data_IF_913875266505
#
_entry.id   IF_913875266505
#
_cell.length_a   1.000
_cell.length_b   1.000
_cell.length_c   1.000
_cell.angle_alpha   90.00
_cell.angle_beta   90.00
_cell.angle_gamma   90.00
#
_symmetry.space_group_name_H-M   'P 1'
#
loop_
_entity.id
_entity.type
_entity.pdbx_description
1 polymer ?
#
# COMPACT_ATOMS: atom_id res chain seq x y z
N UNK A 1 31.42 4.71 -12.29
CA UNK A 1 30.52 5.29 -13.68
C UNK A 1 30.98 5.09 -14.64
N UNK A 2 30.59 4.16 -15.75
CA UNK A 2 31.10 3.66 -17.03
C UNK A 2 30.83 5.20 -17.99
N UNK A 3 31.51 4.99 -18.94
CA UNK A 3 31.94 5.75 -20.11
C UNK A 3 30.31 6.17 -20.91
N UNK A 4 29.07 6.80 -20.23
CA UNK A 4 28.38 7.38 -20.61
C UNK A 4 28.67 8.68 -21.06
N UNK A 5 27.44 9.14 -21.88
CA UNK A 5 27.03 10.53 -21.80
C UNK A 5 27.01 11.35 -20.76
N UNK A 6 27.47 12.68 -21.04
CA UNK A 6 27.45 13.52 -19.97
C UNK A 6 25.47 13.88 -19.17
N UNK A 7 25.40 14.11 -18.81
CA UNK A 7 23.76 14.06 -18.60
C UNK A 7 23.09 15.52 -19.12
N UNK A 8 24.30 16.67 -19.37
CA UNK A 8 23.69 17.91 -20.54
C UNK A 8 23.62 17.10 -21.90
N UNK A 9 24.44 15.91 -22.43
CA UNK A 9 24.55 15.41 -23.58
C UNK A 9 23.22 14.32 -23.76
N UNK A 10 23.11 13.66 -22.90
CA UNK A 10 21.73 12.76 -22.40
C UNK A 10 20.28 13.42 -22.52
N UNK A 11 20.39 14.48 -21.82
CA UNK A 11 19.13 15.44 -22.40
C UNK A 11 18.83 15.94 -23.54
N UNK A 12 19.88 16.37 -23.79
CA UNK A 12 20.51 16.77 -25.53
C UNK A 12 19.78 16.03 -26.52
N UNK A 13 20.39 14.81 -26.43
CA UNK A 13 19.85 13.80 -27.06
C UNK A 13 18.60 13.39 -27.13
N UNK A 14 18.34 13.28 -25.78
CA UNK A 14 16.74 12.73 -25.80
C UNK A 14 15.79 13.94 -26.42
N UNK A 15 15.94 14.97 -25.94
CA UNK A 15 14.96 15.80 -26.77
C UNK A 15 15.11 15.90 -28.15
N UNK A 16 16.05 15.75 -28.34
CA UNK A 16 16.77 15.96 -30.18
C UNK A 16 15.66 14.56 -30.72
N UNK A 17 15.78 13.41 -30.02
CA UNK A 17 15.14 12.43 -30.64
C UNK A 17 13.51 12.51 -30.53
N UNK A 18 12.94 13.16 -28.86
CA UNK A 18 11.25 12.91 -29.21
C UNK A 18 10.80 13.96 -30.12
N UNK A 19 11.77 15.01 -30.66
CA UNK A 19 11.21 16.05 -31.66
C UNK A 19 10.32 15.69 -33.27
N UNK A 20 10.49 14.03 -33.12
CA UNK A 20 10.74 13.27 -34.14
C UNK A 20 10.23 11.56 -33.94
N UNK A 21 10.21 11.35 -32.61
CA UNK A 21 10.01 9.80 -32.54
C UNK A 21 8.58 9.82 -31.58
N UNK A 22 8.02 11.18 -31.30
CA UNK A 22 6.83 11.77 -30.49
C UNK A 22 6.25 11.98 -31.05
N UNK A 23 5.81 13.31 -32.55
CA UNK A 23 5.34 12.80 -33.82
C UNK A 23 5.00 11.63 -34.46
N UNK A 24 3.32 11.16 -33.85
CA UNK A 24 2.55 10.24 -34.42
C UNK A 24 2.63 10.51 -35.56
N UNK A 25 1.99 11.19 -36.56
CA UNK A 25 1.78 11.89 -37.75
C UNK A 25 3.44 11.38 -38.43
N UNK A 26 4.56 12.04 -38.50
CA UNK A 26 5.56 11.87 -38.82
C UNK A 26 5.78 9.87 -38.69
N UNK A 27 5.76 9.88 -37.58
CA UNK A 27 6.23 8.07 -37.25
C UNK A 27 5.38 7.07 -37.91
N UNK A 28 4.01 7.67 -38.18
CA UNK A 28 3.02 6.49 -38.74
C UNK A 28 3.37 6.74 -40.69
N UNK A 29 3.94 7.99 -40.99
CA UNK A 29 3.95 8.28 -42.69
C UNK A 29 5.09 7.25 -42.68
N UNK A 30 6.06 7.26 -42.15
CA UNK A 30 7.65 6.26 -42.22
C UNK A 30 7.35 5.07 -41.63
N UNK A 31 6.59 4.46 -41.68
CA UNK A 31 6.19 3.07 -40.92
C UNK A 31 6.88 2.76 -39.84
N UNK A 32 7.08 3.73 -38.51
CA UNK A 32 7.74 3.55 -37.64
C UNK A 32 6.75 3.60 -36.39
N UNK A 33 7.20 2.59 -35.13
CA UNK A 33 6.43 2.72 -34.04
C UNK A 33 6.21 4.18 -33.48
N UNK A 34 4.81 4.62 -33.41
CA UNK A 34 4.34 5.39 -32.58
C UNK A 34 4.30 5.69 -31.49
N UNK A 35 4.58 4.80 -30.42
CA UNK A 35 4.70 4.48 -29.02
C UNK A 35 6.00 4.27 -28.64
N UNK A 36 7.32 4.79 -28.99
CA UNK A 36 8.37 4.72 -28.83
C UNK A 36 8.98 5.76 -27.45
N UNK A 37 8.39 7.04 -27.74
CA UNK A 37 8.19 7.72 -26.43
C UNK A 37 7.36 7.53 -25.44
N UNK A 38 6.67 7.27 -25.29
CA UNK A 38 5.50 6.75 -24.65
C UNK A 38 5.59 5.76 -23.38
N UNK A 39 6.43 4.58 -24.61
CA UNK A 39 7.08 3.50 -23.37
C UNK A 39 8.07 3.49 -22.94
N UNK A 40 9.21 4.38 -23.67
CA UNK A 40 9.82 4.76 -22.93
C UNK A 40 10.07 5.78 -21.29
N UNK A 41 8.99 6.32 -21.57
CA UNK A 41 8.62 7.40 -20.08
C UNK A 41 8.15 6.71 -19.49
N UNK A 42 7.46 5.57 -19.75
CA UNK A 42 7.07 4.30 -18.45
C UNK A 42 8.03 3.39 -18.24
N UNK A 43 9.29 3.85 -18.43
CA UNK A 43 10.13 2.80 -18.04
C UNK A 43 10.57 3.56 -16.58
N UNK A 44 11.38 2.65 -15.77
CA UNK A 44 12.44 3.50 -14.82
C UNK A 44 13.08 4.21 -15.07
N UNK A 45 14.12 4.19 -16.18
CA UNK A 45 14.75 5.09 -17.02
C UNK A 45 14.23 6.74 -16.94
N UNK A 46 12.72 6.27 -17.85
CA UNK A 46 12.35 8.02 -18.25
C UNK A 46 11.50 8.16 -17.28
N UNK A 47 11.05 7.66 -16.27
CA UNK A 47 10.90 8.20 -15.15
C UNK A 47 11.74 9.04 -14.37
N UNK A 48 12.58 8.64 -14.01
CA UNK A 48 14.05 8.67 -13.09
C UNK A 48 14.29 10.01 -13.92
N UNK A 49 14.29 9.78 -15.22
CA UNK A 49 14.82 11.30 -16.25
C UNK A 49 13.54 12.59 -15.72
N UNK A 50 12.46 11.90 -15.88
CA UNK A 50 11.10 12.82 -15.95
C UNK A 50 11.66 14.07 -14.35
N UNK A 51 12.13 12.70 -13.31
CA UNK A 51 12.39 13.98 -11.61
C UNK A 51 13.41 14.04 -11.65
N UNK A 52 14.23 14.32 -12.87
CA UNK A 52 15.47 15.30 -13.29
C UNK A 52 16.95 14.61 -12.30
N UNK A 53 17.04 13.51 -12.49
CA UNK A 53 18.03 12.49 -11.77
C UNK A 53 18.44 11.54 -13.02
N UNK A 54 19.84 11.72 -13.29
CA UNK A 54 20.74 11.07 -14.30
C UNK A 54 20.26 9.50 -14.19
N UNK A 55 19.76 9.28 -15.61
CA UNK A 55 19.49 8.09 -15.94
C UNK A 55 19.80 7.91 -17.64
N UNK A 56 19.77 6.45 -18.16
CA UNK A 56 19.65 6.16 -19.31
C UNK A 56 18.76 7.14 -20.49
N UNK A 57 19.09 8.16 -21.04
CA UNK A 57 17.83 8.41 -22.64
C UNK A 57 18.23 7.66 -23.69
N UNK A 58 17.78 8.06 -24.63
CA UNK A 58 17.75 7.34 -25.64
C UNK A 58 19.15 6.91 -26.60
N UNK A 59 19.80 8.05 -26.94
CA UNK A 59 21.59 7.96 -27.43
C UNK A 59 22.57 6.79 -26.34
N UNK A 60 22.06 6.17 -25.16
CA UNK A 60 23.18 5.13 -24.30
C UNK A 60 22.34 3.98 -24.79
N UNK A 61 21.39 3.55 -25.38
CA UNK A 61 20.96 2.27 -25.87
C UNK A 61 20.76 2.40 -27.61
N UNK A 62 20.22 3.46 -28.08
CA UNK A 62 20.54 3.42 -29.88
C UNK A 62 21.68 4.17 -30.51
N UNK A 63 22.52 4.66 -29.03
CA UNK A 63 23.81 5.35 -30.21
C UNK A 63 23.73 7.17 -30.77
N UNK A 64 24.02 7.82 -30.84
CA UNK A 64 23.50 9.13 -31.18
C UNK A 64 23.64 9.29 -32.92
N UNK A 65 24.77 9.11 -33.31
CA UNK A 65 25.00 8.94 -34.87
C UNK A 65 25.14 7.96 -36.07
N UNK A 66 25.06 6.69 -35.21
CA UNK A 66 24.89 5.23 -36.19
C UNK A 66 23.72 4.56 -35.33
N UNK A 67 22.65 4.80 -35.56
CA UNK A 67 21.15 4.85 -35.11
C UNK A 67 20.73 3.42 -36.19
N UNK A 68 21.41 2.16 -36.15
CA UNK A 68 21.04 1.34 -36.60
C UNK A 68 19.72 0.52 -36.46
N UNK A 69 18.99 -0.30 -37.10
CA UNK A 69 17.69 -0.98 -36.97
C UNK A 69 18.09 -2.73 -36.27
N UNK A 70 17.22 -2.88 -35.28
CA UNK A 70 17.40 -3.99 -34.41
C UNK A 70 17.82 -5.28 -34.73
N UNK A 71 17.13 -5.59 -36.31
CA UNK A 71 18.18 -6.66 -37.13
C UNK A 71 19.45 -6.39 -37.72
N UNK A 72 20.15 -5.22 -38.02
CA UNK A 72 21.26 -5.10 -38.60
C UNK A 72 22.68 -5.52 -37.15
N UNK A 73 23.47 -6.50 -37.55
CA UNK A 73 24.25 -6.93 -36.51
C UNK A 73 25.15 -6.11 -36.04
N UNK A 74 25.52 -4.53 -36.47
CA UNK A 74 26.01 -3.88 -35.87
C UNK A 74 25.24 -2.64 -34.80
N UNK A 75 24.18 -2.90 -35.46
CA UNK A 75 23.30 -2.50 -34.39
C UNK A 75 23.24 -2.13 -32.90
N UNK A 76 23.23 -1.47 -32.42
CA UNK A 76 23.76 -1.38 -30.68
C UNK A 76 22.22 -2.15 -29.47
N UNK A 77 21.20 -2.13 -30.53
CA UNK A 77 20.39 -2.64 -29.79
C UNK A 77 20.35 -3.83 -30.49
N UNK A 78 21.05 -4.52 -31.29
CA UNK A 78 20.77 -5.92 -31.84
C UNK A 78 21.25 -7.27 -30.32
N UNK A 79 20.12 -7.92 -30.16
CA UNK A 79 20.43 -8.93 -29.20
C UNK A 79 21.68 -9.74 -28.89
N UNK A 80 22.84 -9.70 -30.03
CA UNK A 80 24.05 -10.04 -29.34
C UNK A 80 24.91 -8.65 -28.54
N UNK A 81 24.30 -7.55 -29.26
CA UNK A 81 25.10 -6.41 -28.53
C UNK A 81 24.69 -5.76 -27.37
N UNK A 82 23.15 -6.25 -26.61
CA UNK A 82 22.44 -5.43 -25.67
C UNK A 82 23.13 -5.81 -24.22
N UNK A 83 23.57 -6.53 -24.45
CA UNK A 83 24.47 -7.14 -22.86
C UNK A 83 25.76 -6.18 -22.29
N UNK A 84 26.38 -6.01 -23.65
CA UNK A 84 27.47 -4.92 -23.92
C UNK A 84 27.05 -3.54 -23.56
N UNK A 85 25.98 -2.91 -24.31
CA UNK A 85 25.36 -1.85 -24.28
C UNK A 85 24.62 -1.78 -22.24
N UNK A 86 24.27 -2.41 -22.13
CA UNK A 86 23.68 -2.40 -20.32
C UNK A 86 24.49 -2.38 -19.50
N UNK A 87 26.23 -3.04 -19.93
CA UNK A 87 27.14 -3.22 -18.76
C UNK A 87 28.00 -1.69 -18.55
N UNK A 88 27.68 -1.01 -19.98
CA UNK A 88 27.89 0.26 -19.70
C UNK A 88 27.21 1.20 -18.30
N UNK A 89 26.44 0.58 -17.34
CA UNK A 89 25.82 1.14 -16.76
C UNK A 89 25.49 0.43 -15.18
N UNK A 90 25.23 -0.79 -15.70
CA UNK A 90 24.98 -1.97 -14.59
C UNK A 90 26.23 -2.90 -14.79
N UNK A 91 26.32 -3.19 -13.37
CA UNK A 91 27.61 -4.15 -13.45
C UNK A 91 26.81 -5.32 -13.22
N UNK A 92 27.28 -6.75 -13.17
CA UNK A 92 27.13 -8.40 -13.08
C UNK A 92 25.91 -8.27 -14.50
N UNK A 93 25.59 -7.41 -15.95
CA UNK A 93 24.89 -8.21 -16.64
C UNK A 93 25.31 -9.26 -17.56
N UNK A 94 24.16 -9.62 -17.49
CA UNK A 94 24.59 -11.42 -18.53
C UNK A 94 22.93 -11.21 -19.82
N UNK A 95 22.99 -12.54 -20.17
CA UNK A 95 22.07 -12.39 -21.62
C UNK A 95 20.79 -12.76 -20.80
N UNK A 96 20.08 -13.01 -19.64
CA UNK A 96 18.97 -13.10 -19.38
C UNK A 96 18.43 -11.38 -18.92
N UNK A 97 19.47 -10.33 -18.07
CA UNK A 97 19.56 -9.38 -18.06
C UNK A 97 18.72 -8.40 -18.99
N UNK A 98 19.72 -8.76 -20.56
CA UNK A 98 19.33 -8.47 -22.12
C UNK A 98 17.64 -8.80 -22.45
N UNK A 99 17.47 -9.60 -21.51
CA UNK A 99 15.59 -10.09 -22.15
C UNK A 99 14.46 -9.45 -21.52
N UNK A 100 15.15 -7.90 -20.80
CA UNK A 100 14.39 -6.66 -20.21
C UNK A 100 13.64 -6.49 -21.33
N UNK A 101 12.49 -5.58 -21.76
CA UNK A 101 11.23 -5.01 -22.37
C UNK A 101 11.83 -3.58 -22.13
N UNK A 102 12.38 -3.11 -22.85
CA UNK A 102 12.74 -1.38 -22.76
C UNK A 102 11.63 -0.62 -23.07
N UNK A 103 10.85 -0.77 -23.90
CA UNK A 103 9.52 -0.75 -24.53
C UNK A 103 8.37 -1.32 -24.28
N UNK A 104 8.03 -1.44 -23.41
CA UNK A 104 6.50 -2.89 -23.29
C UNK A 104 5.89 -1.71 -23.47
N UNK A 105 5.12 -2.19 -24.54
CA UNK A 105 3.74 -1.95 -25.02
C UNK A 105 2.52 -3.06 -24.14
N UNK A 106 1.85 -2.51 -23.14
CA UNK A 106 0.91 -2.89 -22.12
C UNK A 106 -0.26 -3.45 -22.39
N UNK A 107 -0.77 -2.14 -23.67
CA UNK A 107 -1.98 -2.97 -24.67
C UNK A 107 -1.78 -3.94 -25.39
N UNK A 108 -0.61 -4.42 -26.16
CA UNK A 108 -0.67 -5.31 -26.79
C UNK A 108 -0.12 -6.38 -26.62
N UNK A 109 -1.95 -7.45 -26.63
CA UNK A 109 -1.94 -8.86 -26.04
C UNK A 109 -1.28 -9.64 -26.84
N UNK A 110 -0.88 -9.05 -28.14
CA UNK A 110 -0.54 -10.82 -29.35
C UNK A 110 1.18 -10.26 -28.97
N UNK A 111 2.11 -9.41 -28.75
CA UNK A 111 3.03 -9.55 -28.55
C UNK A 111 3.72 -9.75 -27.20
N UNK A 112 3.22 -9.32 -25.86
CA UNK A 112 3.57 -9.20 -24.83
C UNK A 112 2.30 -9.46 -24.00
N UNK A 113 1.97 -10.88 -23.79
CA UNK A 113 0.83 -11.37 -23.41
C UNK A 113 0.44 -11.31 -21.76
N UNK A 114 2.16 -11.58 -21.19
CA UNK A 114 1.82 -11.75 -19.37
C UNK A 114 2.00 -10.25 -19.08
N UNK A 115 2.50 -9.46 -20.10
CA UNK A 115 2.34 -8.08 -19.45
C UNK A 115 0.95 -7.47 -19.16
N UNK A 116 0.65 -7.90 -20.39
CA UNK A 116 -1.00 -7.18 -20.72
C UNK A 116 -1.79 -8.06 -19.43
N UNK A 117 -1.50 -9.14 -19.38
CA UNK A 117 -2.43 -10.04 -18.55
C UNK A 117 -2.06 -9.53 -16.66
N UNK A 118 -1.08 -9.54 -16.69
CA UNK A 118 -0.46 -8.87 -15.12
C UNK A 118 -1.53 -7.34 -14.98
N UNK A 119 -1.55 -6.78 -16.15
CA UNK A 119 -1.81 -5.57 -16.05
C UNK A 119 -3.01 -5.68 -15.73
N UNK A 120 -3.78 -6.28 -16.46
CA UNK A 120 -5.50 -6.33 -16.64
C UNK A 120 -6.23 -6.64 -15.46
N UNK A 121 -5.32 -7.73 -14.47
CA UNK A 121 -5.32 -8.62 -13.54
C UNK A 121 -5.01 -7.41 -12.26
N UNK A 122 -4.31 -6.84 -12.24
CA UNK A 122 -3.96 -6.08 -10.65
C UNK A 122 -4.79 -4.83 -11.12
N UNK A 123 -5.04 -4.07 -12.09
CA UNK A 123 -6.34 -2.93 -12.61
C UNK A 123 -7.51 -3.86 -11.86
N UNK A 124 -7.67 -5.28 -12.24
CA UNK A 124 -9.46 -5.40 -11.72
C UNK A 124 -9.65 -5.71 -10.50
N UNK A 125 -7.77 -6.03 -10.13
CA UNK A 125 -8.30 -6.75 -8.44
C UNK A 125 -8.37 -5.27 -7.97
N UNK A 126 -8.14 -4.32 -7.94
CA UNK A 126 -7.62 -3.12 -7.63
C UNK A 126 -9.15 -2.13 -7.69
N UNK A 127 -9.51 -1.99 -9.14
CA UNK A 127 -10.92 -2.07 -8.79
C UNK A 127 -12.10 -2.23 -8.20
N UNK A 128 -11.95 -3.67 -8.52
CA UNK A 128 -13.19 -4.73 -7.72
C UNK A 128 -12.75 -4.63 -6.00
N UNK A 129 -11.68 -4.45 -5.61
CA UNK A 129 -11.42 -4.25 -4.01
C UNK A 129 -11.47 -2.77 -3.47
N UNK A 130 -11.69 -2.04 -4.33
CA UNK A 130 -12.17 -0.49 -3.68
C UNK A 130 -13.73 -0.17 -3.69
N UNK A 131 -14.29 -0.69 -4.86
CA UNK A 131 -15.10 -0.44 -5.43
C UNK A 131 -16.11 -1.30 -4.23
N UNK A 132 -16.22 -2.57 -3.69
CA UNK A 132 -16.79 -3.41 -2.94
C UNK A 132 -16.08 -3.00 -1.65
N UNK A 133 -15.24 -2.38 -1.15
CA UNK A 133 -15.41 -1.80 0.01
C UNK A 133 -15.44 -0.21 -0.05
N UNK A 134 -15.96 0.71 -0.49
CA UNK A 134 -16.33 1.75 -1.00
C UNK A 134 -17.80 1.53 -0.50
N UNK A 135 -18.58 0.76 -1.32
CA UNK A 135 -19.86 0.56 -1.62
C UNK A 135 -20.31 -0.13 -0.02
N UNK A 136 -19.39 -0.85 0.59
CA UNK A 136 -19.84 -1.33 2.12
C UNK A 136 -19.75 -0.12 3.10
N UNK A 137 -18.21 0.46 2.91
CA UNK A 137 -18.18 1.96 4.01
C UNK A 137 -19.46 2.56 3.84
N UNK A 138 -19.62 3.12 2.71
CA UNK A 138 -20.78 4.37 1.82
C UNK A 138 -22.01 4.07 3.03
N UNK A 139 -22.92 2.32 2.57
CA UNK A 139 -23.77 2.20 3.21
C UNK A 139 -23.44 1.69 5.08
N UNK A 140 -22.19 1.09 5.26
CA UNK A 140 -22.31 1.43 6.66
C UNK A 140 -22.30 2.82 7.33
N UNK A 141 -21.91 4.00 6.61
CA UNK A 141 -21.48 5.60 7.14
C UNK A 141 -23.34 5.98 7.00
N UNK A 142 -23.95 5.66 6.15
CA UNK A 142 -25.22 6.10 5.81
C UNK A 142 -26.19 5.72 7.17
N UNK A 143 -25.78 4.34 7.15
CA UNK A 143 -26.75 3.64 8.35
C UNK A 143 -26.16 3.91 9.56
N UNK A 144 -25.07 4.01 10.23
CA UNK A 144 -24.50 4.89 11.50
C UNK A 144 -25.22 6.06 11.66
N UNK A 145 -24.64 6.97 10.33
CA UNK A 145 -25.36 8.28 10.71
C UNK A 145 -27.18 8.57 11.00
N UNK A 146 -27.65 7.89 10.45
CA UNK A 146 -29.28 7.58 10.61
C UNK A 146 -29.47 7.05 11.71
N UNK A 147 -28.86 6.56 12.52
CA UNK A 147 -29.03 5.95 13.65
C UNK A 147 -28.21 6.65 14.75
N UNK A 148 -27.74 7.38 14.26
CA UNK A 148 -27.28 8.17 15.40
C UNK A 148 -28.05 9.62 15.65
N UNK A 149 -28.89 9.69 14.33
CA UNK A 149 -29.56 11.12 14.36
C UNK A 149 -31.24 10.93 14.81
N UNK A 150 -31.33 9.39 15.04
CA UNK A 150 -32.34 8.80 15.77
C UNK A 150 -31.81 8.96 17.29
N UNK A 151 -30.84 8.59 17.46
CA UNK A 151 -30.72 8.29 18.99
C UNK A 151 -30.69 9.67 19.50
N UNK A 152 -29.89 11.15 19.19
CA UNK A 152 -29.98 12.57 19.63
C UNK A 152 -31.45 13.00 19.48
N UNK A 153 -32.47 12.48 18.59
CA UNK A 153 -34.29 12.86 18.62
C UNK A 153 -34.80 11.99 19.51
N UNK A 154 -34.37 10.92 19.86
CA UNK A 154 -34.92 10.35 21.34
C UNK A 154 -34.32 11.12 22.29
N UNK A 155 -33.28 12.17 22.58
CA UNK A 155 -32.60 12.44 23.79
C UNK A 155 -31.63 11.36 24.68
N UNK A 156 -31.12 10.75 23.68
CA UNK A 156 -30.02 9.61 23.93
C UNK A 156 -28.82 10.58 24.09
N UNK A 157 -28.32 10.49 25.66
CA UNK A 157 -26.55 11.45 25.30
C UNK A 157 -25.89 10.13 24.51
N UNK A 158 -25.25 10.87 23.37
CA UNK A 158 -23.80 9.95 22.54
C UNK A 158 -22.60 10.57 23.17
N UNK A 159 -21.70 9.64 23.86
CA UNK A 159 -20.13 10.28 24.64
C UNK A 159 -19.24 10.52 23.23
N UNK A 160 -19.21 12.18 23.94
CA UNK A 160 -18.28 12.67 22.43
C UNK A 160 -16.90 11.81 22.56
N UNK A 161 -16.35 11.56 21.81
CA UNK A 161 -14.66 11.22 21.44
C UNK A 161 -13.75 12.14 21.13
N UNK A 162 -14.27 13.48 21.96
CA UNK A 162 -12.91 14.31 22.15
C UNK A 162 -11.43 13.73 22.73
N UNK A 163 -10.27 14.55 22.34
CA UNK A 163 -9.44 13.68 23.13
C UNK A 163 -9.60 14.12 24.42
N UNK A 164 -9.92 12.97 24.96
CA UNK A 164 -10.08 13.00 26.73
C UNK A 164 -9.08 13.80 27.36
N UNK A 165 -9.51 14.28 28.24
CA UNK A 165 -8.85 15.41 29.07
C UNK A 165 -8.99 15.28 30.34
N UNK A 166 -10.55 14.28 30.78
CA UNK A 166 -11.05 14.24 32.01
C UNK A 166 -11.46 12.78 31.88
N UNK A 167 -11.25 12.12 33.03
CA UNK A 167 -11.75 10.73 33.08
C UNK A 167 -13.10 10.26 32.81
N UNK A 168 -13.43 9.50 31.46
CA UNK A 168 -14.94 9.48 31.17
C UNK A 168 -15.44 8.22 32.08
N UNK A 169 -14.59 7.44 33.02
CA UNK A 169 -15.13 6.18 33.55
C UNK A 169 -14.16 5.00 33.22
N UNK A 170 -14.64 3.99 33.69
CA UNK A 170 -13.90 2.77 33.88
C UNK A 170 -12.99 2.46 32.55
N UNK A 171 -11.54 2.50 32.55
CA UNK A 171 -11.03 1.54 31.51
C UNK A 171 -9.63 0.52 31.25
N UNK A 172 -9.99 -0.30 30.16
CA UNK A 172 -9.27 -1.77 30.59
C UNK A 172 -8.52 -1.79 29.11
N UNK A 173 -7.75 -2.51 29.72
CA UNK A 173 -6.69 -2.92 28.13
C UNK A 173 -6.87 -3.17 27.08
N UNK A 174 -7.27 -2.55 26.08
CA UNK A 174 -7.77 -3.37 24.40
C UNK A 174 -6.29 -3.77 23.51
N UNK A 175 -4.48 -2.82 24.01
CA UNK A 175 -3.79 -3.03 23.25
C UNK A 175 -2.45 -3.15 24.22
N UNK A 176 -1.76 -4.09 24.33
CA UNK A 176 -0.47 -3.92 25.08
C UNK A 176 0.74 -2.62 24.40
N UNK A 177 1.87 -2.29 25.11
CA UNK A 177 2.38 -1.78 24.79
C UNK A 177 3.00 -1.98 23.17
N UNK A 178 3.28 -3.19 23.35
CA UNK A 178 3.98 -3.81 22.01
C UNK A 178 3.49 -3.45 20.81
N UNK A 179 1.93 -4.04 21.06
CA UNK A 179 1.15 -4.20 19.46
C UNK A 179 0.76 -2.19 18.90
N UNK A 180 0.86 -1.45 20.52
CA UNK A 180 0.98 0.03 19.85
C UNK A 180 2.17 0.40 19.39
N UNK A 181 3.70 -0.14 19.89
CA UNK A 181 5.22 0.15 19.20
C UNK A 181 4.87 -0.20 17.97
N UNK A 182 4.56 -1.91 17.57
CA UNK A 182 4.36 -2.16 16.22
C UNK A 182 3.75 -1.27 15.42
N UNK A 183 2.52 -0.92 15.69
CA UNK A 183 1.09 -0.60 14.46
C UNK A 183 2.07 0.71 14.45
N UNK A 184 2.82 1.71 15.65
CA UNK A 184 3.51 2.82 15.24
C UNK A 184 4.89 3.15 14.29
N UNK A 185 5.70 1.85 14.43
CA UNK A 185 6.50 1.79 13.32
C UNK A 185 5.87 0.90 11.54
N UNK A 186 4.71 0.77 11.63
CA UNK A 186 3.84 0.68 10.60
C UNK A 186 3.21 1.56 10.35
N UNK A 187 3.07 2.49 10.78
CA UNK A 187 2.31 3.92 10.51
C UNK A 187 3.82 4.68 9.78
N UNK A 188 4.81 4.68 10.49
CA UNK A 188 5.84 5.13 10.15
C UNK A 188 6.63 4.46 8.46
N UNK A 189 6.74 3.23 8.71
CA UNK A 189 7.39 2.46 7.37
C UNK A 189 6.06 2.32 6.23
N UNK A 190 5.29 2.65 6.56
CA UNK A 190 3.94 2.69 5.64
C UNK A 190 4.01 3.90 4.90
N UNK A 191 3.81 5.02 6.04
CA UNK A 191 4.10 6.77 5.22
C UNK A 191 5.35 6.87 4.43
N UNK A 192 6.24 6.37 4.92
CA UNK A 192 7.52 7.02 4.24
C UNK A 192 7.46 5.77 3.05
N UNK A 193 7.22 4.54 3.13
CA UNK A 193 7.24 4.18 1.76
C UNK A 193 5.93 4.48 0.58
N UNK A 194 4.97 5.00 1.13
CA UNK A 194 4.20 5.77 0.24
C UNK A 194 4.59 7.07 -0.65
N UNK A 195 5.40 7.66 1.01
CA UNK A 195 5.78 9.19 0.22
C UNK A 195 7.43 8.84 -0.93
N UNK A 196 7.77 8.03 -0.59
CA UNK A 196 8.51 7.92 -1.88
C UNK A 196 8.57 6.95 -2.93
N UNK A 197 7.81 6.30 -2.94
CA UNK A 197 6.98 5.77 -3.76
C UNK A 197 6.15 6.09 -5.04
N UNK A 198 5.45 7.42 -4.50
CA UNK A 198 3.96 7.69 -5.28
C UNK A 198 4.68 9.06 -6.09
N UNK A 199 6.08 9.74 -5.97
CA UNK A 199 6.64 10.50 -7.17
C UNK A 199 7.04 9.36 -8.33
N UNK A 200 7.39 8.70 -8.06
CA UNK A 200 7.89 7.56 -8.84
C UNK A 200 6.76 7.06 -9.80
N UNK A 201 6.08 7.18 -9.41
CA UNK A 201 4.87 6.17 -9.79
C UNK A 201 4.17 7.29 -10.65
N UNK A 202 3.90 8.62 -10.34
CA UNK A 202 3.26 9.85 -10.99
C UNK A 202 4.48 10.81 -10.91
N UNK A 203 6.00 10.91 -11.63
CA UNK A 203 6.62 11.45 -11.88
C UNK A 203 6.38 13.19 -12.84
N UNK A 204 5.01 13.36 -13.25
CA UNK A 204 4.68 14.23 -14.02
C UNK A 204 3.88 15.25 -13.37
N UNK A 205 3.33 14.75 -12.05
CA UNK A 205 2.66 15.47 -11.20
C UNK A 205 3.66 16.23 -10.24
N UNK A 206 3.16 17.85 -10.52
CA UNK A 206 3.87 19.01 -9.47
C UNK A 206 4.38 18.92 -8.60
N UNK A 207 3.22 17.95 -7.73
CA UNK A 207 3.32 17.60 -6.13
C UNK A 207 4.99 16.90 -6.22
N UNK A 208 5.06 16.31 -7.23
CA UNK A 208 6.21 14.58 -7.26
C UNK A 208 7.74 15.24 -7.05
N UNK A 209 8.12 16.19 -8.18
CA UNK A 209 9.26 17.03 -7.92
C UNK A 209 9.44 17.85 -6.34
N UNK A 210 8.53 17.98 -5.87
CA UNK A 210 8.70 19.06 -4.50
C UNK A 210 8.77 18.07 -3.48
N UNK A 211 7.54 17.03 -3.29
CA UNK A 211 8.20 15.90 -2.22
C UNK A 211 9.68 14.83 -2.42
N UNK A 212 10.06 14.74 -3.93
CA UNK A 212 11.45 14.52 -4.07
C UNK A 212 12.47 15.67 -3.22
N UNK A 213 11.93 17.22 -3.58
CA UNK A 213 13.29 17.46 -3.10
C UNK A 213 13.22 18.04 -1.69
N UNK A 214 12.20 18.04 -1.11
CA UNK A 214 12.04 17.70 0.48
C UNK A 214 12.63 17.02 1.20
N UNK A 215 12.79 15.12 0.51
CA UNK A 215 13.50 14.13 0.75
C UNK A 215 14.81 13.87 0.26
N UNK A 216 15.35 14.80 -0.22
CA UNK A 216 17.04 14.98 -0.78
C UNK A 216 17.38 14.03 -1.96
N UNK A 217 16.15 14.33 -2.93
CA UNK A 217 16.41 13.93 -4.51
C UNK A 217 15.50 12.52 -4.80
N UNK A 218 15.61 12.20 -5.41
CA UNK A 218 15.81 10.55 -5.89
C UNK A 218 16.54 9.28 -5.21
N UNK A 219 18.09 9.93 -4.91
CA UNK A 219 18.49 8.94 -4.21
C UNK A 219 18.13 9.07 -2.36
N UNK A 220 17.71 9.94 -2.35
CA UNK A 220 17.43 10.44 -0.62
C UNK A 220 16.34 9.44 -0.36
N UNK A 221 15.30 9.26 -1.82
CA UNK A 221 13.73 8.95 -1.48
C UNK A 221 14.13 7.20 -1.62
N UNK A 222 15.19 7.16 -2.54
CA UNK A 222 15.37 5.87 -2.57
C UNK A 222 16.22 4.98 -1.34
N UNK A 223 16.43 5.96 -0.24
CA UNK A 223 17.59 5.10 0.64
C UNK A 223 15.94 5.24 1.68
N UNK A 224 15.00 6.28 1.70
CA UNK A 224 14.27 6.24 2.83
C UNK A 224 13.75 4.95 2.29
N UNK A 225 13.14 4.96 0.96
CA UNK A 225 12.62 3.74 0.76
C UNK A 225 13.04 2.17 1.00
N UNK A 226 14.15 2.32 0.83
CA UNK A 226 14.34 0.81 1.42
C UNK A 226 14.61 0.50 3.41
N UNK A 227 15.02 1.95 3.57
CA UNK A 227 15.12 2.07 5.09
C UNK A 227 13.74 1.48 5.60
N UNK A 228 12.22 1.76 5.17
CA UNK A 228 11.12 1.66 5.72
C UNK A 228 10.47 0.24 4.66
N UNK A 229 11.48 -0.05 3.86
CA UNK A 229 10.85 -1.61 3.37
C UNK A 229 11.70 -2.34 4.17
N UNK A 230 12.72 -2.46 4.58
CA UNK A 230 13.26 -3.26 6.01
C UNK A 230 12.32 -3.62 6.86
N UNK A 231 12.20 -2.17 7.89
CA UNK A 231 11.42 -1.89 8.90
C UNK A 231 10.16 -2.69 8.80
N UNK A 232 9.24 -2.89 7.84
CA UNK A 232 7.76 -3.26 7.58
C UNK A 232 8.09 -4.85 7.29
N UNK A 233 9.48 -5.16 6.51
CA UNK A 233 9.50 -6.89 5.96
C UNK A 233 9.77 -7.29 7.32
N UNK A 234 10.95 -6.18 8.07
CA UNK A 234 11.02 -7.13 10.14
C UNK A 234 9.48 -7.51 10.45
N UNK A 235 9.12 -6.18 10.94
CA UNK A 235 7.73 -6.35 11.38
C UNK A 235 6.47 -7.59 11.02
N UNK A 236 6.68 -7.82 9.58
CA UNK A 236 5.76 -9.10 8.68
C UNK A 236 6.57 -9.96 9.37
N UNK A 237 7.88 -10.24 9.46
CA UNK A 237 8.45 -11.89 9.78
C UNK A 237 8.05 -11.81 11.51
N UNK A 238 8.36 -10.65 12.47
CA UNK A 238 7.76 -11.07 13.91
C UNK A 238 6.76 -11.00 14.17
N UNK A 239 5.67 -10.86 13.37
CA UNK A 239 4.15 -10.99 13.06
C UNK A 239 3.77 -12.29 12.92
N UNK A 240 4.15 -12.76 11.63
CA UNK A 240 4.20 -14.05 11.42
C UNK A 240 4.65 -14.99 12.49
N UNK A 241 5.92 -14.79 13.38
CA UNK A 241 6.49 -15.62 14.30
C UNK A 241 5.33 -15.58 15.04
N UNK A 242 5.28 -14.15 15.62
CA UNK A 242 3.85 -14.19 16.18
C UNK A 242 2.88 -14.75 16.20
N UNK A 243 2.27 -15.15 14.86
CA UNK A 243 0.90 -16.02 14.52
C UNK A 243 1.14 -17.48 15.08
N UNK A 244 2.43 -17.53 14.47
CA UNK A 244 2.91 -19.52 14.45
C UNK A 244 2.78 -19.82 15.99
N UNK A 245 3.52 -19.07 17.11
CA UNK A 245 3.96 -18.69 18.26
C UNK A 245 2.31 -19.13 18.88
N UNK A 246 1.28 -18.31 18.51
CA UNK A 246 0.02 -17.90 19.27
C UNK A 246 -0.87 -19.39 19.03
N UNK A 247 -0.91 -20.26 17.20
CA UNK A 247 -0.98 -21.16 16.84
C UNK A 247 -0.68 -22.36 17.55
N UNK A 248 0.45 -22.55 17.55
CA UNK A 248 1.01 -23.78 17.73
C UNK A 248 1.66 -23.82 19.06
N UNK A 249 1.94 -22.75 20.32
CA UNK A 249 2.71 -23.39 20.96
C UNK A 249 1.89 -22.43 22.48
N UNK A 250 1.01 -21.09 21.95
CA UNK A 250 0.67 -20.69 23.31
C UNK A 250 -0.69 -21.64 23.72
N UNK A 251 -0.28 -22.59 24.32
CA UNK A 251 -1.37 -23.41 25.18
C UNK A 251 -2.94 -22.27 25.95
N UNK A 252 -2.43 -21.19 26.73
CA UNK A 252 -3.57 -20.16 27.20
C UNK A 252 -4.15 -19.91 26.56
N UNK A 253 -4.06 -20.00 25.53
CA UNK A 253 -5.52 -19.03 24.59
C UNK A 253 -6.04 -20.06 23.86
N UNK A 254 -6.30 -21.34 24.27
CA UNK A 254 -7.45 -22.84 23.78
C UNK A 254 -6.06 -24.05 24.07
N UNK A 255 -7.05 -25.17 24.59
CA UNK A 255 -6.68 -26.62 24.89
C UNK A 255 -5.87 -26.73 23.22
N UNK A 256 -6.58 -27.03 22.69
CA UNK A 256 -5.94 -27.16 21.07
C UNK A 256 -5.76 -26.50 20.23
N UNK A 257 -5.22 -26.89 18.66
CA UNK A 257 -4.95 -25.98 17.92
C UNK A 257 -5.82 -25.50 17.49
N UNK A 258 -7.19 -26.53 17.05
CA UNK A 258 -8.34 -25.47 16.49
C UNK A 258 -9.44 -24.89 17.24
N UNK A 259 -9.01 -24.92 18.50
CA UNK A 259 -9.43 -23.70 19.41
C UNK A 259 -8.82 -22.41 19.22
N UNK A 260 -7.44 -22.47 19.07
CA UNK A 260 -6.53 -21.49 19.27
C UNK A 260 -6.96 -20.73 17.63
N UNK A 261 -6.96 -21.46 16.57
CA UNK A 261 -7.09 -21.23 15.12
C UNK A 261 -8.73 -20.48 14.87
N UNK A 262 -9.56 -21.01 15.51
CA UNK A 262 -11.25 -21.16 15.04
C UNK A 262 -12.28 -20.61 16.53
N UNK A 263 -11.55 -19.85 17.34
CA UNK A 263 -11.82 -19.93 19.15
C UNK A 263 -11.86 -18.03 18.97
N UNK A 264 -12.70 -17.64 20.09
CA UNK A 264 -13.33 -16.05 19.66
C UNK A 264 -12.08 -15.01 19.81
N UNK A 265 -10.81 -14.99 19.90
CA UNK A 265 -9.59 -14.54 20.34
C UNK A 265 -8.71 -14.44 18.57
N UNK A 266 -9.13 -15.32 17.98
CA UNK A 266 -8.27 -15.27 16.44
C UNK A 266 -8.46 -14.68 15.12
N UNK A 267 -7.69 -14.16 14.69
CA UNK A 267 -7.73 -13.71 13.67
C UNK A 267 -8.20 -14.32 12.02
N UNK A 268 -8.26 -16.03 12.27
CA UNK A 268 -8.42 -16.83 11.44
C UNK A 268 -10.12 -16.21 10.96
N UNK A 269 -10.91 -16.07 10.01
CA UNK A 269 -11.90 -16.15 9.98
C UNK A 269 -12.72 -17.42 9.82
N UNK A 270 -13.81 -17.35 10.38
CA UNK A 270 -15.22 -18.24 11.10
C UNK A 270 -16.26 -18.22 10.58
N UNK A 271 -16.87 -19.32 11.06
CA UNK A 271 -18.32 -19.13 10.04
C UNK A 271 -18.79 -18.05 11.11
N UNK A 272 -18.90 -17.61 11.87
CA UNK A 272 -19.40 -16.53 12.76
C UNK A 272 -19.21 -14.92 11.87
N UNK A 273 -18.13 -14.78 11.54
CA UNK A 273 -17.63 -13.68 10.63
C UNK A 273 -18.60 -13.62 9.44
N UNK A 274 -18.78 -14.70 8.71
CA UNK A 274 -19.93 -14.56 7.50
C UNK A 274 -20.93 -14.23 8.01
N UNK A 275 -21.83 -15.15 8.95
CA UNK A 275 -23.39 -14.41 9.63
C UNK A 275 -23.25 -12.66 10.27
N UNK A 276 -21.58 -12.46 10.60
CA UNK A 276 -21.69 -11.06 11.12
C UNK A 276 -21.59 -9.79 9.82
N UNK A 277 -21.43 -10.97 8.64
CA UNK A 277 -20.63 -9.84 7.68
C UNK A 277 -22.66 -9.81 6.68
N UNK A 278 -23.34 -11.03 6.57
CA UNK A 278 -24.76 -11.02 6.18
C UNK A 278 -25.58 -9.91 7.16
N UNK A 279 -25.66 -10.04 8.33
CA UNK A 279 -26.04 -9.38 9.76
C UNK A 279 -25.77 -8.18 9.53
N UNK A 280 -24.93 -7.56 8.93
CA UNK A 280 -23.97 -6.12 8.80
C UNK A 280 -24.73 -5.54 7.38
N UNK A 281 -24.95 -6.58 6.30
CA UNK A 281 -25.98 -6.11 5.51
C UNK A 281 -27.17 -6.07 5.40
N UNK A 282 -27.80 -6.74 6.25
CA UNK A 282 -29.23 -6.66 6.93
C UNK A 282 -29.50 -5.48 7.08
N UNK A 283 -28.88 -5.02 8.48
CA UNK A 283 -28.55 -3.64 8.83
C UNK A 283 -28.51 -2.17 8.37
N UNK A 284 -27.68 -2.41 7.15
CA UNK A 284 -27.57 -1.37 6.44
C UNK A 284 -28.88 -1.11 5.64
N UNK A 285 -29.69 -2.20 5.36
CA UNK A 285 -31.09 -2.01 4.64
C UNK A 285 -32.57 -2.06 5.83
N UNK A 286 -31.72 -1.38 6.70
CA UNK A 286 -33.06 -1.74 8.18
C UNK A 286 -33.80 -3.04 8.27
N UNK A 287 -32.96 -4.40 8.17
CA UNK A 287 -33.73 -5.52 8.30
C UNK A 287 -32.96 -6.67 9.42
N UNK A 288 -32.83 -5.91 10.14
CA UNK A 288 -32.21 -6.52 11.61
C UNK A 288 -31.29 -5.51 12.27
N UNK A 289 -30.98 -6.17 13.59
CA UNK A 289 -30.26 -5.14 14.46
C UNK A 289 -28.48 -5.48 13.97
N UNK A 290 -27.64 -4.45 14.26
CA UNK A 290 -26.24 -4.70 14.17
C UNK A 290 -25.80 -5.79 14.73
N UNK A 291 -24.62 -6.68 13.88
CA UNK A 291 -24.00 -8.16 14.60
C UNK A 291 -23.43 -7.44 15.87
N UNK A 292 -22.99 -8.36 17.14
CA UNK A 292 -22.20 -8.23 17.71
C UNK A 292 -21.26 -8.90 17.77
N UNK A 293 -19.77 -7.96 18.15
CA UNK A 293 -18.76 -8.70 17.77
C UNK A 293 -17.82 -8.87 19.03
N UNK A 294 -17.25 -10.00 18.69
CA UNK A 294 -15.64 -10.83 19.22
C UNK A 294 -14.88 -9.67 19.42
N UNK A 295 -13.34 -10.78 19.93
CA UNK A 295 -12.29 -9.63 19.93
C UNK A 295 -11.70 -9.31 18.79
N UNK A 296 -11.46 -9.51 17.37
CA UNK A 296 -11.93 -9.35 16.30
C UNK A 296 -13.29 -9.35 15.65
N UNK A 297 -13.56 -8.33 14.85
CA UNK A 297 -14.72 -8.20 13.80
C UNK A 297 -14.39 -8.48 12.47
N UNK A 298 -14.90 -9.02 11.71
CA UNK A 298 -14.90 -9.68 10.46
C UNK A 298 -13.96 -8.52 9.32
N UNK A 299 -13.98 -7.57 9.75
CA UNK A 299 -13.39 -6.31 8.78
C UNK A 299 -12.02 -6.09 9.11
N UNK A 300 -11.61 -6.69 10.74
CA UNK A 300 -10.78 -6.33 10.98
C UNK A 300 -9.75 -7.26 10.92
N UNK A 301 -10.72 -8.69 10.30
CA UNK A 301 -9.40 -9.81 10.08
C UNK A 301 -9.46 -9.80 8.70
N UNK A 302 -10.48 -8.86 8.04
CA UNK A 302 -10.38 -8.95 6.32
C UNK A 302 -8.95 -7.73 6.37
N UNK A 303 -9.01 -6.96 6.99
CA UNK A 303 -7.59 -5.99 7.03
C UNK A 303 -6.41 -6.45 6.90
N UNK A 304 -6.17 -7.65 7.88
CA UNK A 304 -5.09 -8.43 8.12
C UNK A 304 -4.90 -9.26 7.28
N UNK A 305 -5.88 -9.94 6.65
CA UNK A 305 -5.73 -10.93 5.22
C UNK A 305 -5.25 -10.46 4.48
N UNK A 306 -5.78 -8.84 4.47
CA UNK A 306 -5.46 -8.18 3.06
C UNK A 306 -3.64 -7.72 2.93
N UNK A 307 -3.43 -7.27 4.29
CA UNK A 307 -1.82 -7.02 4.51
C UNK A 307 -1.08 -8.48 4.16
N UNK A 308 -1.34 -9.44 4.54
CA UNK A 308 -0.68 -10.73 4.22
C UNK A 308 -0.37 -10.71 2.91
N UNK A 309 -1.40 -10.59 1.87
CA UNK A 309 -1.40 -11.07 0.85
C UNK A 309 -0.86 -10.02 -0.09
N UNK A 310 -1.03 -8.52 0.49
CA UNK A 310 -0.07 -7.45 0.07
C UNK A 310 1.53 -7.41 0.16
N UNK A 311 1.63 -7.84 1.75
CA UNK A 311 2.89 -7.88 2.17
C UNK A 311 3.92 -8.95 1.50
N UNK A 312 3.13 -9.94 0.72
CA UNK A 312 4.16 -11.00 0.18
C UNK A 312 4.15 -10.69 -1.52
N UNK A 313 3.38 -9.90 -1.82
CA UNK A 313 2.97 -9.41 -2.97
C UNK A 313 4.04 -8.26 -3.76
N UNK A 314 4.08 -7.22 -2.41
CA UNK A 314 5.01 -5.89 -2.70
C UNK A 314 6.31 -6.54 -2.28
N UNK A 315 6.64 -7.36 -1.06
CA UNK A 315 7.86 -8.17 -0.80
C UNK A 315 8.57 -8.52 -1.91
N UNK A 316 7.51 -9.62 -2.28
CA UNK A 316 8.61 -10.48 -3.54
C UNK A 316 8.95 -9.13 -4.64
N UNK A 317 8.07 -9.18 -5.15
CA UNK A 317 7.90 -7.76 -6.04
C UNK A 317 9.50 -6.58 -6.08
N UNK A 318 9.20 -6.21 -4.75
CA UNK A 318 10.25 -5.33 -4.22
C UNK A 318 11.23 -5.77 -4.18
N UNK A 319 11.72 -6.73 -3.90
CA UNK A 319 13.00 -7.77 -3.91
C UNK A 319 13.65 -8.04 -5.34
N UNK A 320 12.64 -8.25 -6.11
CA UNK A 320 13.06 -8.64 -7.53
C UNK A 320 13.13 -7.18 -8.19
N UNK A 321 13.06 -6.12 -7.72
CA UNK A 321 12.99 -5.01 -7.93
C UNK A 321 14.88 -4.37 -7.22
N UNK A 322 14.37 -4.53 -6.38
CA UNK A 322 16.40 -4.11 -5.77
C UNK A 322 17.35 -4.51 -6.37
N UNK A 323 17.30 -5.10 -6.92
CA UNK A 323 18.96 -5.94 -7.79
C UNK A 323 18.51 -6.96 -9.03
N UNK A 324 18.15 -5.74 -10.03
CA UNK A 324 17.99 -5.96 -11.45
C UNK A 324 19.07 -7.20 -11.81
N UNK A 325 20.53 -7.27 -11.70
CA UNK A 325 21.48 -7.84 -12.13
C UNK A 325 21.51 -8.98 -11.10
N UNK A 326 20.92 -8.83 -10.00
CA UNK A 326 21.09 -10.19 -8.98
C UNK A 326 20.06 -11.09 -9.56
N UNK A 327 18.98 -10.46 -9.58
CA UNK A 327 17.37 -11.16 -10.16
C UNK A 327 17.81 -11.80 -11.30
N UNK A 328 18.22 -11.33 -12.17
CA UNK A 328 18.19 -12.17 -13.31
C UNK A 328 19.84 -12.51 -13.64
N UNK A 329 20.25 -13.17 -12.61
CA UNK A 329 21.02 -14.71 -12.12
C UNK A 329 20.38 -15.35 -12.81
N UNK A 330 18.85 -15.72 -12.09
CA UNK A 330 18.01 -16.48 -11.95
C UNK A 330 16.85 -16.53 -12.89
N UNK A 331 16.48 -15.27 -13.10
CA UNK A 331 15.24 -14.99 -14.26
C UNK A 331 15.41 -14.51 -15.32
N UNK A 332 14.67 -14.23 -16.43
CA UNK A 332 15.16 -13.80 -17.27
C UNK A 332 14.75 -12.41 -17.26
N UNK A 333 15.03 -11.25 -17.87
CA UNK A 333 14.91 -9.92 -17.22
C UNK A 333 13.05 -9.00 -17.33
N UNK A 334 12.67 -9.96 -18.48
CA UNK A 334 11.25 -9.29 -18.66
C UNK A 334 10.07 -9.71 -17.44
N UNK A 335 11.24 -10.65 -16.06
CA UNK A 335 10.52 -10.71 -14.95
C UNK A 335 10.37 -9.28 -13.90
N UNK A 336 11.30 -8.20 -14.41
CA UNK A 336 11.73 -7.48 -13.85
C UNK A 336 10.38 -6.60 -14.15
N UNK A 337 9.74 -6.56 -15.61
CA UNK A 337 8.73 -5.67 -16.12
C UNK A 337 7.66 -5.86 -15.47
N UNK A 338 6.95 -7.45 -15.19
CA UNK A 338 6.20 -8.08 -14.62
C UNK A 338 5.96 -7.55 -12.99
N UNK A 339 7.33 -7.76 -12.16
CA UNK A 339 7.68 -7.33 -11.04
C UNK A 339 6.82 -5.57 -10.78
N UNK A 340 7.11 -4.48 -11.77
CA UNK A 340 7.24 -3.32 -11.72
C UNK A 340 5.65 -3.56 -11.53
N UNK A 341 4.98 -4.31 -12.63
CA UNK A 341 3.53 -3.67 -12.43
C UNK A 341 2.95 -4.29 -11.60
N UNK A 342 3.54 -5.66 -10.55
CA UNK A 342 2.81 -5.59 -9.59
C UNK A 342 3.13 -4.91 -8.51
N UNK A 343 4.10 -4.55 -8.17
CA UNK A 343 4.91 -3.89 -6.98
C UNK A 343 3.87 -2.32 -7.07
N UNK A 344 3.36 -1.66 -8.37
CA UNK A 344 2.96 -0.36 -8.44
C UNK A 344 1.90 0.03 -8.13
N UNK A 345 1.04 -0.88 -8.82
CA UNK A 345 -0.26 -1.31 -8.69
C UNK A 345 -0.94 -2.08 -7.55
N UNK A 346 -0.65 -2.89 -6.46
CA UNK A 346 -0.19 -3.28 -5.30
C UNK A 346 0.20 -2.17 -4.35
N UNK A 347 1.09 -1.40 -4.54
CA UNK A 347 1.20 -0.34 -3.54
C UNK A 347 0.27 0.99 -3.47
N UNK A 348 -0.39 0.68 -5.03
CA UNK A 348 -1.66 1.83 -4.79
C UNK A 348 -2.79 1.53 -4.52
N UNK A 349 -3.03 0.37 -4.64
CA UNK A 349 -4.45 -0.91 -3.83
C UNK A 349 -4.27 -0.39 -2.43
N UNK A 350 -3.01 -0.89 -1.61
CA UNK A 350 -2.40 -0.85 -0.25
C UNK A 350 -2.96 0.81 0.16
N UNK A 351 -2.27 1.70 -0.65
CA UNK A 351 -2.36 3.50 -0.11
C UNK A 351 -4.15 3.41 0.07
N UNK A 352 -4.42 3.24 -1.15
CA UNK A 352 -6.21 3.65 -1.32
C UNK A 352 -6.62 2.84 0.07
N UNK A 353 -6.46 1.43 0.02
CA UNK A 353 -7.55 0.93 1.03
C UNK A 353 -6.88 1.25 2.81
N UNK A 354 -5.63 1.40 2.98
CA UNK A 354 -5.65 1.99 3.93
C UNK A 354 -6.03 3.01 4.52
N UNK A 355 -5.90 4.19 3.29
CA UNK A 355 -6.11 5.36 3.35
C UNK A 355 -7.84 6.22 3.58
N UNK A 356 -8.65 5.12 3.25
CA UNK A 356 -10.18 5.47 2.73
C UNK A 356 -10.93 4.31 3.95
N UNK A 357 -10.36 2.71 3.51
CA UNK A 357 -11.53 1.56 4.45
C UNK A 357 -11.30 1.17 5.16
N UNK A 358 -9.70 1.19 5.58
CA UNK A 358 -8.99 0.82 6.90
C UNK A 358 -9.86 2.37 7.84
N UNK A 359 -9.18 3.92 7.64
CA UNK A 359 -9.15 4.67 8.40
C UNK A 359 -11.07 5.30 8.56
N UNK A 360 -11.80 4.53 7.65
CA UNK A 360 -12.92 4.23 7.60
C UNK A 360 -13.20 3.26 9.16
N UNK A 361 -12.97 2.49 9.19
CA UNK A 361 -13.35 1.28 9.65
C UNK A 361 -13.04 1.40 11.15
N UNK A 362 -11.64 2.32 11.78
CA UNK A 362 -11.61 2.55 12.69
C UNK A 362 -11.77 3.96 13.09
N UNK A 363 -11.78 4.91 12.23
CA UNK A 363 -11.75 5.59 12.77
C UNK A 363 -12.94 6.97 12.70
N UNK A 364 -13.45 7.02 10.92
CA UNK A 364 -14.09 7.40 10.70
C UNK A 364 -16.13 7.36 10.47
N UNK A 365 -16.42 6.01 11.31
CA UNK A 365 -18.00 5.39 11.63
C UNK A 365 -18.24 6.28 12.92
N UNK A 366 -19.41 7.31 12.38
CA UNK A 366 -20.17 8.33 12.94
C UNK A 366 -20.22 8.01 14.33
N UNK A 367 -20.28 6.80 15.40
CA UNK A 367 -19.75 6.26 15.98
C UNK A 367 -18.24 6.49 16.81
N UNK A 368 -17.59 6.67 16.24
CA UNK A 368 -15.95 6.46 16.10
C UNK A 368 -15.33 8.05 15.82
N UNK A 369 -15.68 8.76 15.48
CA UNK A 369 -15.81 10.10 15.16
C UNK A 369 -15.28 11.37 16.24
N UNK A 370 -14.31 12.02 16.25
CA UNK A 370 -13.35 11.96 14.84
C UNK A 370 -12.20 11.11 15.05
N UNK A 371 -11.58 10.03 16.04
CA UNK A 371 -10.90 9.22 15.91
C UNK A 371 -10.98 8.18 17.28
N UNK A 372 -10.65 6.74 16.45
CA UNK A 372 -10.58 5.66 18.04
C UNK A 372 -9.32 5.60 18.43
N UNK A 373 -8.98 5.98 19.89
CA UNK A 373 -7.77 6.25 20.59
C UNK A 373 -7.41 4.88 20.93
N UNK A 374 -8.03 3.82 21.22
CA UNK A 374 -7.81 2.56 21.42
C UNK A 374 -5.91 1.96 21.26
N UNK A 375 -5.80 2.32 20.01
CA UNK A 375 -4.69 1.65 19.16
C UNK A 375 -3.58 2.49 19.89
N UNK A 376 -3.56 3.60 19.97
CA UNK A 376 -2.61 4.70 20.38
C UNK A 376 -2.30 4.71 21.75
N UNK A 377 -3.60 4.92 22.98
CA UNK A 377 -3.54 4.82 24.55
C UNK A 377 -3.29 3.36 24.93
N UNK A 378 -3.78 2.26 24.48
CA UNK A 378 -3.84 1.10 24.51
C UNK A 378 -4.86 0.78 25.23
N UNK A 379 -6.05 1.57 25.57
CA UNK A 379 -7.24 1.90 26.29
C UNK A 379 -8.59 1.91 25.60
N UNK A 380 -9.44 1.08 26.20
CA UNK A 380 -10.89 1.33 25.44
C UNK A 380 -11.62 1.71 27.18
N UNK A 381 -12.81 2.48 27.23
CA UNK A 381 -13.53 2.86 27.86
C UNK A 381 -14.56 1.87 28.00
N UNK A 382 -14.95 1.43 28.79
CA UNK A 382 -16.36 0.47 29.62
C UNK A 382 -17.38 0.70 28.31
N UNK A 383 -17.96 2.12 28.09
CA UNK A 383 -19.15 1.95 26.98
C UNK A 383 -18.45 1.98 26.10
N UNK A 384 -17.49 1.72 25.28
CA UNK A 384 -17.23 1.86 24.14
C UNK A 384 -17.10 0.02 24.12
N UNK A 385 -16.36 -0.56 24.99
CA UNK A 385 -15.88 -2.12 24.73
C UNK A 385 -17.98 -2.48 24.79
N UNK A 386 -18.34 -2.57 25.52
CA UNK A 386 -19.94 -2.65 25.28
C UNK A 386 -20.60 -2.33 24.21
N UNK A 387 -20.14 -1.42 23.37
CA UNK A 387 -21.05 -1.02 22.14
C UNK A 387 -20.42 -1.80 21.12
N UNK A 388 -18.61 -1.64 20.89
CA UNK A 388 -18.05 -2.67 19.69
C UNK A 388 -17.67 -3.81 19.80
N UNK A 389 -17.31 -4.21 21.68
CA UNK A 389 -17.01 -5.80 21.37
C UNK A 389 -17.97 -6.47 22.43
N UNK A 390 -19.60 -6.45 22.40
CA UNK A 390 -20.31 -7.00 22.81
C UNK A 390 -20.13 -8.31 23.89
N UNK A 391 -20.14 -9.53 22.63
CA UNK A 391 -19.77 -10.53 22.95
C UNK A 391 -18.21 -11.19 23.62
N UNK A 392 -17.22 -9.71 23.46
CA UNK A 392 -15.58 -10.03 24.46
C UNK A 392 -16.50 -9.79 25.96
N UNK A 393 -17.30 -8.64 26.08
CA UNK A 393 -17.22 -7.77 27.22
C UNK A 393 -17.99 -8.84 28.04
N UNK A 394 -19.01 -9.28 27.13
CA UNK A 394 -19.88 -10.53 28.17
C UNK A 394 -19.04 -11.48 28.43
N UNK A 395 -18.21 -12.42 27.85
CA UNK A 395 -17.85 -13.36 27.98
C UNK A 395 -16.89 -13.29 29.33
N UNK A 396 -15.59 -11.92 28.77
CA UNK A 396 -14.97 -11.85 30.20
C UNK A 396 -15.92 -11.41 31.44
N UNK A 397 -16.69 -10.94 31.73
CA UNK A 397 -17.59 -10.60 32.40
C UNK A 397 -18.23 -11.78 33.34
N UNK A 398 -19.22 -12.86 32.62
CA UNK A 398 -19.46 -14.21 33.05
C UNK A 398 -18.18 -15.03 33.58
N UNK A 399 -17.13 -14.56 32.95
CA UNK A 399 -15.19 -15.26 33.13
C UNK A 399 -14.96 -15.08 34.52
N UNK A 400 -15.74 -13.40 34.70
CA UNK A 400 -15.10 -13.18 35.76
C UNK A 400 -13.45 -12.49 35.62
N UNK A 401 -12.96 -12.48 34.30
CA UNK A 401 -11.60 -11.90 33.48
C UNK A 401 -11.57 -10.49 33.81
N UNK A 402 -12.72 -9.59 33.44
CA UNK A 402 -12.72 -8.06 33.12
C UNK A 402 -11.72 -7.49 33.96
N UNK A 403 -11.90 -7.39 35.39
CA UNK A 403 -11.28 -6.84 36.59
C UNK A 403 -10.01 -7.03 36.42
N UNK A 404 -9.06 -8.15 35.88
CA UNK A 404 -7.96 -8.27 35.12
C UNK A 404 -7.34 -7.23 34.35
N UNK A 405 -8.00 -6.79 33.66
CA UNK A 405 -8.32 -5.84 32.41
C UNK A 405 -8.36 -4.33 32.78
N UNK A 406 -8.70 -4.23 33.92
CA UNK A 406 -9.11 -2.65 34.58
C UNK A 406 -7.65 -2.19 34.53
N UNK A 407 -7.75 -0.66 34.13
CA UNK A 407 -6.37 -0.03 34.01
C UNK A 407 -6.64 1.34 34.56
N UNK A 408 -5.79 2.61 34.71
CA UNK A 408 -6.12 3.55 35.14
C UNK A 408 -6.22 4.41 33.56
N UNK A 409 -6.99 5.55 33.80
CA UNK A 409 -7.24 6.26 32.69
C UNK A 409 -5.68 7.05 32.22
N UNK A 410 -5.38 7.45 30.93
CA UNK A 410 -3.94 8.07 30.64
C UNK A 410 -3.96 9.13 31.26
N UNK A 411 -2.68 9.15 31.23
CA UNK A 411 -2.24 10.52 31.81
C UNK A 411 -2.66 11.49 30.75
N UNK A 412 -2.89 13.00 30.66
CA UNK A 412 -2.99 14.05 29.50
C UNK A 412 -2.52 14.15 28.82
N UNK A 413 -0.45 14.04 29.08
CA UNK A 413 0.40 14.27 27.78
C UNK A 413 0.31 12.96 27.28
N UNK A 414 -0.32 11.66 27.60
CA UNK A 414 -0.19 10.31 26.65
C UNK A 414 -1.62 10.62 25.48
N UNK A 415 -2.22 11.24 26.02
CA UNK A 415 -3.52 11.21 25.53
C UNK A 415 -3.68 12.41 24.20
N UNK A 416 -2.55 13.38 24.27
CA UNK A 416 -2.43 14.56 23.96
C UNK A 416 -1.48 14.07 22.76
N UNK A 417 -0.22 13.42 23.36
CA UNK A 417 0.65 12.90 22.50
C UNK A 417 -0.13 11.72 21.30
N UNK A 418 -0.94 10.69 22.14
CA UNK A 418 -1.83 10.29 20.69
C UNK A 418 -2.92 10.46 20.16
N UNK A 419 -3.38 11.15 20.58
CA UNK A 419 -4.31 12.40 19.86
C UNK A 419 -3.43 13.43 18.25
N UNK A 420 -2.50 13.90 18.65
CA UNK A 420 -1.40 14.65 17.90
C UNK A 420 -0.68 13.35 17.06
N UNK A 421 -0.63 12.43 17.37
CA UNK A 421 0.27 11.27 16.08
C UNK A 421 -0.84 10.79 15.69
N UNK A 422 -1.80 10.48 15.87
CA UNK A 422 -3.35 9.98 15.09
C UNK A 422 -3.96 10.81 14.39
N UNK A 423 -4.32 12.28 15.10
CA UNK A 423 -4.95 13.33 13.81
C UNK A 423 -3.80 13.56 12.53
N UNK A 424 -2.22 13.77 13.53
CA UNK A 424 -1.54 13.78 11.95
C UNK A 424 -1.71 12.65 11.02
N UNK A 425 -1.60 11.81 11.35
CA UNK A 425 -1.89 10.69 10.18
C UNK A 425 -2.63 10.61 9.57
N UNK A 426 -4.04 11.03 10.11
CA UNK A 426 -5.24 10.56 9.61
C UNK A 426 -5.27 11.72 8.06
N UNK A 427 -5.19 13.22 8.86
CA UNK A 427 -5.09 14.31 7.51
C UNK A 427 -3.78 14.05 6.42
N UNK A 428 -2.47 13.47 7.20
CA UNK A 428 -1.31 13.12 5.58
C UNK A 428 -2.06 11.90 4.86
N UNK A 429 -2.82 10.98 5.84
CA UNK A 429 -3.39 9.57 4.77
C UNK A 429 -4.29 10.20 4.01
N UNK A 430 -5.45 11.02 4.25
CA UNK A 430 -6.45 12.05 2.97
C UNK A 430 -6.10 13.36 1.86
N UNK A 431 -4.46 13.82 2.56
CA UNK A 431 -4.08 14.46 1.46
C UNK A 431 -3.26 13.61 0.61
N UNK A 432 -3.11 12.61 1.14
CA UNK A 432 -1.85 11.97 -0.21
C UNK A 432 -3.28 10.77 -0.89
N UNK A 433 -4.38 10.56 -0.76
CA UNK A 433 -5.37 10.44 -1.60
C UNK A 433 -5.70 11.65 -2.46
N UNK A 434 -6.04 12.72 -1.91
CA UNK A 434 -5.92 13.85 -3.07
C UNK A 434 -5.26 13.98 -4.05
N UNK A 435 -3.58 14.24 -3.46
CA UNK A 435 -2.49 13.83 -4.25
C UNK A 435 -2.98 12.51 -5.40
N UNK A 436 -2.79 11.39 -4.88
CA UNK A 436 -3.54 10.55 -5.93
C UNK A 436 -4.09 10.73 -7.41
N UNK A 437 -5.55 11.03 -6.32
CA UNK A 437 -6.64 11.70 -7.20
C UNK A 437 -6.26 13.17 -8.35
N UNK A 438 -5.95 13.80 -7.65
CA UNK A 438 -5.18 14.63 -8.83
C UNK A 438 -4.16 14.51 -9.48
N UNK A 439 -3.36 13.45 -9.56
CA UNK A 439 -2.25 13.14 -10.52
C UNK A 439 -2.89 11.95 -11.65
N UNK A 440 -3.93 11.36 -11.54
CA UNK A 440 -4.45 10.27 -11.82
C UNK A 440 -5.49 11.50 -13.29
N UNK A 441 -5.99 12.87 -12.41
CA UNK A 441 -6.99 13.43 -13.41
C UNK A 441 -6.47 14.33 -14.11
N UNK A 442 -5.19 15.33 -13.85
CA UNK A 442 -4.69 15.97 -14.54
C UNK A 442 -2.86 15.45 -14.75
#
# INVERSE_FOLDING_TARGET
>A
MGRGYSLEAREFYTKACFKCHGDKKLMKRNNLTTIAVETYEETLHGKIRKLGSPSAGCADCHSAHNILPKGDPKSSINEKNLTKVCSNCHQGVNINFAKYIAHPNLSDRGKYPLLFWTRIFMFMLLLSTLLFYWGHTLLWWRRAYWEKQRQLREGHLIPERLIPIENPGETYTRFKLRDRLFHLFCIFAFFGLASTGLPIKFPDADWSQFMLRFIGGFEGAILLHYICAFIIVVEFFIFLAYCLHFTFINKNRGKTIKERLWGPNSFFPRKKDWEDFIAMGKWFVDQGPPPKFDHWAYYEKFDMLAVFWGMVAIGISGALLWSPSATTQLFPGWVINVARIIHSEEALLAIGFIFTVHFFNTHFVPTKWPMNYSIFTGRIYKWEFIEERALEYDRLFEAKELEKLKVPFPNILGNLLSGAIGITSLIVGLLTVVFIIWAIVY
#
